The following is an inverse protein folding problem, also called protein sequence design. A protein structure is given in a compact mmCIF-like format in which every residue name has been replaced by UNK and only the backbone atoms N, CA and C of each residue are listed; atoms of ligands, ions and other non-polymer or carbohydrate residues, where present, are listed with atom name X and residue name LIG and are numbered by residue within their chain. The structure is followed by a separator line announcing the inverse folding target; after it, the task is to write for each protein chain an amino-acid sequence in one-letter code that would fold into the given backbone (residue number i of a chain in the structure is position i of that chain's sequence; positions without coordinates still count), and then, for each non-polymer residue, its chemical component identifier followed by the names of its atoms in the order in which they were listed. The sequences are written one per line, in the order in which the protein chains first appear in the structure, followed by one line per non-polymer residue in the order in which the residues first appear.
data_IF_471772760807
#
_entry.id   IF_471772760807
#
_cell.length_a   1.000
_cell.length_b   1.000
_cell.length_c   1.000
_cell.angle_alpha   90.00
_cell.angle_beta   90.00
_cell.angle_gamma   90.00
#
_symmetry.space_group_name_H-M   'P 1'
#
loop_
_entity.id
_entity.type
_entity.pdbx_description
1 polymer ?
#
# COMPACT_ATOMS: atom_id res chain seq x y z
N UNK A 1 -15.02 -1.43 11.48
CA UNK A 1 -15.89 -2.35 12.79
C UNK A 1 -16.10 -1.53 13.84
N UNK A 2 -15.79 -0.34 13.93
CA UNK A 2 -16.37 0.42 15.26
C UNK A 2 -15.58 -0.03 16.56
N UNK A 3 -14.54 -0.85 16.63
CA UNK A 3 -14.01 -0.96 17.62
C UNK A 3 -12.79 -0.28 17.68
N UNK A 4 -12.35 0.21 19.05
CA UNK A 4 -10.94 1.21 19.05
C UNK A 4 -9.83 0.62 18.80
N UNK A 5 -9.94 -1.04 18.69
CA UNK A 5 -9.00 -1.80 18.43
C UNK A 5 -8.25 -2.44 17.12
N UNK A 6 -7.38 -1.90 16.55
CA UNK A 6 -6.94 -2.40 15.23
C UNK A 6 -7.33 -3.96 15.27
N UNK A 7 -7.66 -4.26 14.08
CA UNK A 7 -8.28 -5.76 13.90
C UNK A 7 -8.23 -6.24 12.61
N UNK A 8 -7.31 -7.45 12.51
CA UNK A 8 -7.49 -7.99 10.68
C UNK A 8 -8.72 -8.37 10.42
N UNK A 9 -9.93 -7.14 9.42
CA UNK A 9 -10.70 -7.44 9.09
C UNK A 9 -10.83 -7.78 7.59
N UNK A 10 -11.66 -9.22 7.57
CA UNK A 10 -11.92 -9.67 6.31
C UNK A 10 -12.97 -9.26 5.68
N UNK A 11 -13.28 -8.98 4.41
CA UNK A 11 -14.73 -8.45 4.40
C UNK A 11 -14.97 -9.36 2.74
N UNK A 12 -15.21 -10.13 2.36
CA UNK A 12 -15.68 -11.59 1.02
C UNK A 12 -16.59 -10.81 0.43
N UNK A 13 -17.53 -9.95 0.46
CA UNK A 13 -18.61 -9.62 0.03
C UNK A 13 -18.37 -7.89 -0.82
N UNK A 14 -17.23 -7.69 -0.11
CA UNK A 14 -17.25 -6.24 -0.09
C UNK A 14 -15.84 -5.50 -0.11
N UNK A 15 -15.31 -5.38 -1.45
CA UNK A 15 -13.41 -4.87 -1.44
C UNK A 15 -13.47 -3.26 -2.50
N UNK A 16 -12.35 -2.67 -1.69
CA UNK A 16 -11.81 -1.51 -2.19
C UNK A 16 -10.87 -1.66 -3.36
N UNK A 17 -10.08 -0.88 -4.06
CA UNK A 17 -8.82 -1.38 -5.08
C UNK A 17 -8.11 -1.86 -4.09
N UNK A 18 -7.71 -1.49 -2.93
CA UNK A 18 -6.43 -1.94 -2.46
C UNK A 18 -7.06 -3.14 -1.39
N UNK A 19 -7.83 -3.33 -1.15
CA UNK A 19 -7.88 -4.55 -0.15
C UNK A 19 -8.32 -5.97 -1.30
N UNK A 20 -9.20 -5.38 -2.36
CA UNK A 20 -8.62 -6.64 -4.38
C UNK A 20 -7.77 -6.87 -4.09
N UNK A 21 -6.21 -6.25 -4.45
CA UNK A 21 -5.25 -6.31 -4.09
C UNK A 21 -4.45 -7.25 -3.36
N UNK A 22 -4.68 -6.70 -1.92
CA UNK A 22 -4.11 -7.45 -1.00
C UNK A 22 -4.97 -9.00 -0.55
N UNK A 23 -6.35 -9.32 -1.20
CA UNK A 23 -6.98 -10.21 -1.00
C UNK A 23 -6.47 -11.24 -2.38
N UNK A 24 -6.52 -10.84 -3.31
CA UNK A 24 -5.94 -11.85 -4.43
C UNK A 24 -4.42 -12.20 -4.46
N UNK A 25 -3.42 -11.13 -3.57
CA UNK A 25 -1.90 -11.46 -3.21
C UNK A 25 -2.19 -12.35 -2.18
N UNK A 26 -2.77 -12.30 -1.27
CA UNK A 26 -2.70 -13.06 -0.10
C UNK A 26 -3.75 -14.61 0.02
N UNK A 27 -4.19 -14.76 -1.21
CA UNK A 27 -4.72 -16.16 -1.71
C UNK A 27 -3.74 -17.03 -2.32
N UNK A 28 -2.87 -15.60 -3.64
CA UNK A 28 -1.87 -16.37 -4.43
C UNK A 28 -0.83 -17.34 -3.15
N UNK A 29 -0.54 -16.20 -2.15
CA UNK A 29 0.52 -16.59 -1.26
C UNK A 29 0.24 -17.62 -0.05
N UNK A 30 -1.38 -18.04 -0.20
CA UNK A 30 -1.66 -19.03 1.19
C UNK A 30 -1.00 -20.40 1.20
N UNK A 31 -0.30 -20.49 0.46
CA UNK A 31 0.14 -22.12 0.27
C UNK A 31 2.12 -22.20 1.11
N UNK A 32 1.96 -20.92 0.72
CA UNK A 32 3.62 -20.47 1.36
C UNK A 32 3.18 -20.48 2.80
N UNK A 33 1.96 -20.06 3.57
CA UNK A 33 2.06 -20.04 4.74
C UNK A 33 1.29 -21.15 5.59
N UNK A 34 1.27 -22.22 4.58
CA UNK A 34 0.84 -23.52 5.62
C UNK A 34 -0.41 -24.49 4.14
N UNK A 35 -1.17 -24.33 4.39
CA UNK A 35 -2.12 -25.45 3.24
C UNK A 35 -2.97 -24.12 2.61
N UNK A 36 -3.56 -24.45 1.57
CA UNK A 36 -4.98 -23.60 0.90
C UNK A 36 -6.06 -23.67 1.87
N UNK A 37 -5.90 -23.09 2.83
CA UNK A 37 -7.39 -22.66 3.64
C UNK A 37 -7.09 -21.35 4.47
N UNK A 38 -8.13 -21.25 4.97
CA UNK A 38 -8.46 -19.67 5.49
C UNK A 38 -7.61 -19.10 6.29
N UNK A 39 -6.86 -20.32 7.25
CA UNK A 39 -6.28 -19.48 8.08
C UNK A 39 -4.81 -19.03 7.33
N UNK A 40 -4.45 -19.89 6.75
CA UNK A 40 -3.21 -19.63 5.62
C UNK A 40 -3.13 -18.37 4.98
N UNK A 41 -4.82 -17.82 4.77
CA UNK A 41 -4.77 -17.46 3.84
C UNK A 41 -5.01 -15.71 4.85
N UNK A 42 -5.42 -15.90 6.15
CA UNK A 42 -5.26 -14.48 6.92
C UNK A 42 -3.95 -14.76 7.21
N UNK A 43 -3.03 -15.58 7.76
CA UNK A 43 -1.98 -15.17 7.85
C UNK A 43 -1.19 -14.47 6.62
N UNK A 44 -1.08 -14.62 5.34
CA UNK A 44 -0.59 -13.96 3.98
C UNK A 44 -0.84 -12.51 4.41
N UNK A 45 -2.49 -12.24 4.58
CA UNK A 45 -3.20 -11.49 4.54
C UNK A 45 -2.70 -10.26 5.53
N UNK A 46 -2.18 -10.91 6.59
CA UNK A 46 -1.60 -10.25 7.88
C UNK A 46 -0.39 -9.66 7.28
N UNK A 47 0.37 -10.69 6.96
CA UNK A 47 2.09 -10.30 6.93
C UNK A 47 1.62 -9.14 5.42
N UNK A 48 0.62 -9.01 4.14
CA UNK A 48 0.91 -8.09 3.09
C UNK A 48 0.53 -6.93 3.91
N UNK A 49 -0.56 -6.49 4.97
CA UNK A 49 -1.07 -5.55 4.88
C UNK A 49 -0.51 -4.65 5.95
N UNK A 50 0.39 -5.35 7.09
CA UNK A 50 0.75 -4.57 7.78
C UNK A 50 2.46 -4.52 7.85
N UNK A 51 2.62 -3.69 8.75
CA UNK A 51 4.33 -3.25 8.60
C UNK A 51 4.94 -4.30 9.26
N UNK A 52 6.17 -4.66 8.29
CA UNK A 52 6.81 -6.05 8.82
C UNK A 52 5.80 -7.43 9.19
N UNK A 53 4.88 -7.69 8.49
CA UNK A 53 3.52 -8.87 8.76
C UNK A 53 3.20 -8.53 10.52
N UNK A 54 3.78 -7.61 11.32
CA UNK A 54 2.71 -7.57 12.41
C UNK A 54 1.83 -6.36 12.66
N UNK A 55 0.60 -7.06 12.96
CA UNK A 55 -0.29 -6.49 13.44
C UNK A 55 -0.01 -5.55 14.95
N UNK A 56 0.25 -4.09 14.87
CA UNK A 56 0.42 -3.92 16.29
C UNK A 56 0.29 -2.11 16.64
N UNK A 57 -1.23 -2.06 16.22
CA UNK A 57 -2.39 -1.05 16.42
C UNK A 57 -2.65 -0.36 15.00
N UNK A 58 -3.46 1.06 15.19
CA UNK A 58 -3.56 1.25 13.48
C UNK A 58 -2.45 2.04 12.71
N UNK A 59 -1.55 2.56 13.17
CA UNK A 59 -0.35 2.81 12.29
C UNK A 59 0.42 1.58 11.71
N UNK A 60 0.44 0.57 12.45
CA UNK A 60 0.93 -0.90 11.91
C UNK A 60 0.16 -1.17 10.49
N UNK A 61 -0.71 -0.85 10.43
CA UNK A 61 -1.33 -0.78 8.61
C UNK A 61 -0.72 0.20 7.83
N UNK A 62 -0.55 -0.43 6.78
CA UNK A 62 0.52 -0.08 5.81
C UNK A 62 -0.47 0.84 4.71
N UNK A 63 -1.06 2.35 5.72
CA UNK A 63 -1.81 3.04 5.01
C UNK A 63 -1.44 3.84 3.54
N UNK A 64 -0.44 4.14 3.27
CA UNK A 64 -0.02 4.82 1.97
C UNK A 64 0.59 3.42 0.85
N UNK A 65 0.08 3.68 -0.11
CA UNK A 65 0.65 2.18 -0.95
C UNK A 65 1.98 2.52 -1.81
N UNK A 66 2.57 3.81 -1.39
CA UNK A 66 4.44 3.25 -1.66
C UNK A 66 5.49 2.90 -0.61
N UNK A 67 4.28 2.99 0.84
CA UNK A 67 5.12 2.54 2.50
C UNK A 67 4.84 0.91 2.40
N UNK A 68 3.10 0.83 1.29
CA UNK A 68 2.96 -0.41 1.14
C UNK A 68 4.02 -1.54 -0.04
N UNK A 69 4.28 -0.90 -0.93
CA UNK A 69 5.39 -1.66 -2.25
C UNK A 69 6.65 -1.97 -1.50
N UNK A 70 7.15 -0.70 -0.34
CA UNK A 70 8.38 -0.84 0.06
C UNK A 70 8.58 -2.05 1.29
N UNK A 71 7.41 -2.29 1.95
CA UNK A 71 7.52 -2.94 3.06
C UNK A 71 7.38 -4.69 2.10
N UNK A 72 6.81 -4.41 1.54
CA UNK A 72 6.08 -6.00 0.74
C UNK A 72 7.37 -6.02 -0.02
N UNK A 73 8.44 -5.78 -0.21
CA UNK A 73 9.20 -5.42 -1.37
C UNK A 73 10.95 -6.06 -0.68
N UNK A 74 10.48 -5.41 0.73
CA UNK A 74 11.51 -5.73 1.99
C UNK A 74 11.42 -7.12 2.61
N UNK A 75 10.25 -7.62 2.08
CA UNK A 75 9.64 -9.37 2.98
C UNK A 75 9.66 -10.16 1.19
N UNK A 76 10.20 -9.56 0.15
CA UNK A 76 10.34 -10.35 -0.98
C UNK A 76 9.10 -11.00 -1.43
N UNK A 77 7.81 -10.14 -1.81
CA UNK A 77 6.55 -10.57 -2.30
C UNK A 77 6.26 -9.68 -3.34
N UNK A 78 6.68 -8.62 -3.67
CA UNK A 78 6.32 -7.37 -4.50
C UNK A 78 7.79 -7.25 -4.69
N UNK A 79 8.17 -6.82 -6.23
CA UNK A 79 9.56 -5.93 -6.65
C UNK A 79 8.45 -5.04 -7.38
N UNK A 80 9.11 -3.95 -7.11
CA UNK A 80 8.94 -2.58 -7.54
C UNK A 80 9.60 -2.59 -8.87
N UNK A 81 8.92 -2.40 -10.26
CA UNK A 81 9.69 -2.60 -11.47
C UNK A 81 9.84 -0.95 -12.45
N UNK A 82 8.66 -0.39 -11.59
CA UNK A 82 8.85 1.29 -12.32
C UNK A 82 10.07 2.18 -13.11
N UNK A 83 11.48 2.29 -11.98
CA UNK A 83 12.38 2.51 -12.50
C UNK A 83 13.13 1.55 -13.69
N UNK A 84 12.82 0.47 -13.82
CA UNK A 84 13.42 -0.82 -14.66
C UNK A 84 12.38 -0.19 -16.06
N UNK A 85 11.55 0.11 -15.91
CA UNK A 85 10.85 0.62 -17.66
C UNK A 85 11.28 1.83 -18.05
N UNK A 86 11.79 1.95 -19.26
CA UNK A 86 12.26 2.91 -20.14
C UNK A 86 11.64 4.09 -20.34
N UNK A 87 10.25 4.20 -20.24
CA UNK A 87 9.91 5.17 -19.91
C UNK A 87 9.48 6.09 -18.55
N UNK A 88 9.65 5.84 -17.84
CA UNK A 88 9.91 6.08 -16.12
C UNK A 88 10.14 7.79 -15.73
N UNK A 89 9.99 8.39 -15.03
CA UNK A 89 10.81 9.50 -14.56
C UNK A 89 10.98 9.48 -13.22
N UNK A 90 11.67 10.19 -12.85
CA UNK A 90 11.74 10.32 -10.90
C UNK A 90 11.10 11.78 -10.36
N UNK A 91 10.44 11.24 -9.09
CA UNK A 91 9.58 12.59 -8.28
C UNK A 91 10.21 12.53 -7.36
N UNK A 92 10.22 13.76 -6.46
CA UNK A 92 10.23 13.71 -4.98
C UNK A 92 8.60 13.51 -4.27
N UNK A 93 8.64 12.78 -3.71
CA UNK A 93 7.57 12.13 -2.70
C UNK A 93 7.46 12.51 -1.42
N UNK A 94 6.51 13.28 -1.06
CA UNK A 94 6.53 13.70 0.34
C UNK A 94 4.94 13.51 1.07
N UNK A 95 5.12 12.29 2.43
CA UNK A 95 3.82 12.28 2.88
C UNK A 95 3.28 12.41 3.77
N UNK A 96 2.33 13.43 4.14
CA UNK A 96 1.55 14.21 5.03
C UNK A 96 0.25 14.04 5.30
N UNK A 97 -0.50 13.43 4.13
CA UNK A 97 -1.94 13.50 3.84
C UNK A 97 -2.62 13.35 5.42
N UNK A 98 -2.41 12.22 5.82
CA UNK A 98 -3.14 11.70 6.65
C UNK A 98 -3.23 12.36 8.18
N UNK A 99 -1.97 12.95 8.76
CA UNK A 99 -1.93 13.46 9.69
C UNK A 99 -2.53 14.85 9.80
N UNK A 100 -2.15 15.39 8.38
CA UNK A 100 -3.12 17.17 7.97
C UNK A 100 -4.39 17.05 8.00
N UNK A 101 -4.63 16.02 7.52
CA UNK A 101 -6.21 15.48 7.91
C UNK A 101 -6.97 14.89 8.42
N UNK A 102 -6.43 15.02 9.78
CA UNK A 102 -6.46 13.84 10.70
C UNK A 102 -8.03 13.43 10.81
N UNK A 103 -9.22 14.56 10.81
CA UNK A 103 -10.61 15.18 11.03
C UNK A 103 -11.36 13.60 9.95
N UNK A 104 -10.71 13.30 9.18
CA UNK A 104 -10.95 12.65 8.05
C UNK A 104 -10.60 11.15 8.72
N UNK A 105 -10.01 10.80 9.26
CA UNK A 105 -10.01 9.61 10.05
C UNK A 105 -10.47 8.99 11.22
N UNK A 106 -11.13 8.30 11.51
CA UNK A 106 -12.12 7.75 12.62
C UNK A 106 -10.97 7.77 13.92
N UNK A 107 -10.04 7.18 13.38
CA UNK A 107 -9.00 6.75 14.57
C UNK A 107 -7.99 7.86 14.55
N UNK A 108 -7.57 8.73 14.30
CA UNK A 108 -6.63 10.19 14.33
C UNK A 108 -7.75 11.10 14.87
N UNK A 109 -8.49 11.17 14.03
CA UNK A 109 -9.83 12.65 14.72
C UNK A 109 -9.89 12.22 16.40
N UNK A 110 -9.19 13.57 17.21
CA UNK A 110 -9.22 13.68 18.41
C UNK A 110 -8.09 12.98 19.20
N UNK A 111 -7.23 12.49 18.97
CA UNK A 111 -6.21 11.63 18.96
C UNK A 111 -4.90 11.31 18.45
N UNK A 112 -4.28 12.85 19.58
CA UNK A 112 -2.38 13.92 19.06
C UNK A 112 -1.46 12.46 19.24
N UNK A 113 -1.90 11.74 19.97
CA UNK A 113 -0.63 10.61 19.79
C UNK A 113 -1.17 9.51 19.12
N UNK A 114 -2.07 9.59 18.75
CA UNK A 114 -1.61 8.64 17.07
C UNK A 114 -1.42 9.35 15.88
N UNK A 115 -1.68 10.57 15.51
CA UNK A 115 -0.80 11.63 14.87
C UNK A 115 -0.01 11.66 14.82
N UNK A 116 0.90 11.94 15.75
CA UNK A 116 2.22 11.92 16.29
C UNK A 116 2.57 10.45 16.00
N UNK A 117 2.18 9.45 15.99
CA UNK A 117 2.79 8.02 15.34
C UNK A 117 2.49 8.16 13.87
N UNK A 118 1.72 8.72 13.44
CA UNK A 118 1.38 8.80 11.92
C UNK A 118 2.82 9.70 11.28
N UNK A 119 2.55 10.94 11.76
CA UNK A 119 4.19 12.03 11.37
C UNK A 119 5.17 11.43 11.05
N UNK A 120 5.21 10.18 12.48
CA UNK A 120 6.49 9.41 12.43
C UNK A 120 7.07 8.85 11.37
N UNK A 121 5.79 7.90 10.36
CA UNK A 121 5.84 7.40 9.58
C UNK A 121 5.84 8.20 7.95
N UNK A 122 5.20 9.39 8.21
CA UNK A 122 5.01 10.27 6.84
C UNK A 122 6.70 10.63 6.50
N UNK A 123 7.44 11.20 8.17
CA UNK A 123 8.49 11.79 7.95
C UNK A 123 9.85 10.45 7.02
N UNK A 124 9.46 9.32 7.40
CA UNK A 124 10.77 7.90 6.30
C UNK A 124 9.88 8.58 4.91
N UNK A 125 9.45 9.58 4.44
CA UNK A 125 8.72 9.41 2.95
C UNK A 125 9.16 11.02 2.39
N UNK A 126 9.76 11.86 3.64
CA UNK A 126 10.26 13.09 3.51
C UNK A 126 11.42 13.03 2.17
N UNK A 127 11.20 14.14 0.96
CA UNK A 127 11.74 13.95 0.23
C UNK A 127 12.40 12.68 -0.30
N UNK A 128 11.76 11.92 -0.78
CA UNK A 128 12.04 10.55 -1.05
C UNK A 128 11.61 10.78 -2.93
N UNK A 129 13.12 10.05 -3.29
CA UNK A 129 12.70 10.13 -4.97
C UNK A 129 11.77 8.07 -5.40
N UNK A 130 10.96 8.62 -6.06
CA UNK A 130 9.81 7.43 -6.27
C UNK A 130 10.30 7.50 -8.12
N UNK A 131 9.96 6.05 -8.45
CA UNK A 131 9.97 6.30 -9.71
C UNK A 131 8.33 6.29 -10.55
N UNK A 132 7.92 7.23 -11.20
CA UNK A 132 6.54 7.11 -11.86
C UNK A 132 6.64 6.81 -13.61
N UNK A 133 5.79 6.46 -14.72
CA UNK A 133 5.32 6.55 -15.71
C UNK A 133 4.14 7.84 -15.93
N UNK A 134 4.50 8.95 -16.78
CA UNK A 134 3.67 9.82 -16.72
C UNK A 134 2.70 9.44 -18.03
N UNK A 135 1.40 10.05 -17.62
CA UNK A 135 0.33 9.69 -18.36
C UNK A 135 0.43 10.08 -19.85
N UNK A 136 1.50 11.08 -19.86
CA UNK A 136 1.75 11.33 -21.80
C UNK A 136 2.39 10.45 -22.45
N UNK A 137 2.99 9.76 -21.62
CA UNK A 137 4.15 8.65 -21.92
C UNK A 137 3.15 7.16 -21.98
N UNK A 138 2.08 7.33 -21.72
CA UNK A 138 0.94 6.14 -21.78
C UNK A 138 0.55 5.64 -23.41
N UNK A 139 0.45 6.44 -23.66
CA UNK A 139 0.42 6.00 -25.92
C UNK A 139 0.87 5.14 -26.55
N UNK A 140 1.45 4.13 -25.83
CA UNK A 140 2.24 3.26 -26.32
C UNK A 140 1.73 1.45 -26.11
N UNK A 141 1.81 0.64 -26.75
CA UNK A 141 1.01 -0.91 -26.17
C UNK A 141 1.77 -1.72 -24.82
N UNK A 142 1.17 -2.55 -24.18
CA UNK A 142 1.50 -3.30 -23.06
C UNK A 142 2.78 -3.86 -23.05
N UNK A 143 3.24 -4.26 -24.19
CA UNK A 143 4.40 -5.00 -24.49
C UNK A 143 5.56 -3.86 -24.74
N UNK A 144 5.58 -2.76 -25.35
CA UNK A 144 6.25 -1.93 -25.07
C UNK A 144 6.71 -1.24 -23.39
N UNK A 145 5.56 -1.33 -22.96
CA UNK A 145 5.64 -0.67 -21.06
C UNK A 145 6.37 -2.22 -20.47
N UNK A 146 6.53 -3.16 -21.18
CA UNK A 146 6.74 -4.28 -20.07
C UNK A 146 5.86 -4.60 -19.21
N UNK A 147 4.46 -4.34 -19.43
CA UNK A 147 3.56 -4.56 -18.26
C UNK A 147 3.21 -6.16 -19.09
N UNK A 148 3.13 -7.32 -17.13
CA UNK A 148 2.65 -8.28 -17.22
C UNK A 148 1.07 -8.87 -16.87
N UNK A 149 0.66 -9.88 -17.09
CA UNK A 149 -0.79 -10.10 -16.30
C UNK A 149 -0.21 -10.74 -14.86
N UNK A 150 -0.81 -9.94 -14.29
CA UNK A 150 -0.08 -10.45 -12.87
C UNK A 150 0.49 -9.25 -12.38
N UNK A 151 0.92 -8.16 -12.93
CA UNK A 151 1.47 -6.74 -12.13
C UNK A 151 0.55 -5.85 -11.64
N UNK A 152 0.94 -5.53 -10.54
CA UNK A 152 0.23 -5.11 -9.92
C UNK A 152 0.10 -3.39 -10.16
N UNK A 153 -0.87 -2.31 -10.72
CA UNK A 153 -0.67 -1.00 -11.27
C UNK A 153 -0.80 0.02 -10.42
N UNK A 154 -0.28 0.88 -9.70
CA UNK A 154 -0.74 1.86 -8.67
C UNK A 154 -0.56 2.81 -9.43
N UNK A 155 -2.23 4.01 -9.49
CA UNK A 155 -2.23 5.31 -9.98
C UNK A 155 -2.30 6.51 -9.14
N UNK A 156 -0.99 7.17 -9.41
CA UNK A 156 -0.43 8.30 -8.29
C UNK A 156 -1.31 9.16 -8.64
N UNK A 157 -0.78 10.25 -7.83
CA UNK A 157 -2.01 11.59 -8.07
C UNK A 157 -1.22 12.65 -7.53
N UNK A 158 -1.68 13.71 -7.88
CA UNK A 158 -1.47 15.09 -7.51
C UNK A 158 -1.46 15.77 -6.19
N UNK A 159 -2.50 15.18 -5.69
CA UNK A 159 -2.91 15.58 -4.39
C UNK A 159 -1.49 15.32 -3.41
N UNK A 160 -1.46 16.92 -2.62
CA UNK A 160 -0.34 17.10 -1.72
C UNK A 160 -0.47 15.89 -0.79
N UNK A 161 0.44 15.97 -0.55
CA UNK A 161 0.71 14.95 0.62
C UNK A 161 0.21 13.38 0.86
N UNK A 162 -0.27 13.29 -0.69
CA UNK A 162 -0.67 11.87 -1.20
C UNK A 162 0.04 11.25 -1.94
N UNK A 163 -0.28 10.09 -2.01
CA UNK A 163 1.01 8.85 -3.20
C UNK A 163 -0.19 8.06 -4.07
N UNK A 164 -0.80 7.52 -3.82
CA UNK A 164 -1.75 6.53 -4.64
C UNK A 164 -2.82 7.10 -4.82
N UNK A 165 -4.03 7.02 -5.69
CA UNK A 165 -5.78 7.07 -5.66
C UNK A 165 -6.46 5.89 -5.68
N UNK A 166 -5.30 5.25 -6.47
CA UNK A 166 -6.41 3.87 -7.15
C UNK A 166 -4.86 2.49 -7.41
N UNK A 167 -5.53 1.58 -7.12
CA UNK A 167 -4.19 0.47 -7.66
C UNK A 167 -5.44 -0.73 -8.18
#
# INVERSE_FOLDING_TARGET
DGTDEERLVVHLDKVDCTTLVETVLALSLADKYGKSDFESYKKALLCIRYRNGKQAGYVSRLHYFSDWIKDNEQKGIVHERTGELGLAVSQILNLDFMSTHSDNYHRLKNNPSMISQMIEIERKWKNVPVSYIPKTSLNVSSEELDIKNGDIIAITTNIKGLDVVHT
#
